data_IF_526223707871
#
_entry.id   IF_526223707871
#
_cell.length_a   1.000
_cell.length_b   1.000
_cell.length_c   1.000
_cell.angle_alpha   90.00
_cell.angle_beta   90.00
_cell.angle_gamma   90.00
#
_symmetry.space_group_name_H-M   'P 1'
#
loop_
_entity.id
_entity.type
_entity.pdbx_description
1 polymer ?
#
# COMPACT_ATOMS: atom_id res chain seq x y z
N UNK A 1 -16.07 -15.86 6.06
CA UNK A 1 -17.46 -15.98 7.05
C UNK A 1 -17.99 -15.05 7.86
N UNK A 2 -16.97 -14.36 8.74
CA UNK A 2 -17.20 -13.40 9.50
C UNK A 2 -17.26 -12.01 8.55
N UNK A 3 -16.10 -12.08 7.06
CA UNK A 3 -17.27 -10.57 6.43
C UNK A 3 -18.27 -10.63 6.14
N UNK A 4 -19.48 -11.70 6.08
CA UNK A 4 -20.37 -11.87 4.90
C UNK A 4 -21.43 -11.41 6.15
N UNK A 5 -21.32 -11.94 7.26
CA UNK A 5 -21.87 -11.53 8.34
C UNK A 5 -22.57 -10.30 8.39
N UNK A 6 -21.07 -9.44 8.20
CA UNK A 6 -21.20 -7.74 8.22
C UNK A 6 -21.45 -7.22 7.55
N UNK A 7 -21.91 -7.48 6.04
CA UNK A 7 -21.85 -7.16 4.69
C UNK A 7 -23.18 -7.29 4.32
N UNK A 8 -23.94 -8.48 4.77
CA UNK A 8 -25.32 -9.08 4.77
C UNK A 8 -26.42 -7.71 5.21
N UNK A 9 -27.51 -7.73 4.18
CA UNK A 9 -28.36 -6.47 4.51
C UNK A 9 -27.93 -5.01 4.36
N UNK A 10 -26.45 -5.10 4.39
CA UNK A 10 -26.01 -3.42 4.37
C UNK A 10 -25.78 -3.10 2.20
N UNK A 11 -24.72 -4.53 1.90
CA UNK A 11 -24.50 -4.30 0.49
C UNK A 11 -25.71 -4.75 -0.39
N UNK A 12 -26.05 -3.99 -1.77
CA UNK A 12 -27.16 -4.32 -2.76
C UNK A 12 -26.33 -4.38 -4.07
N UNK A 13 -26.97 -4.59 -5.21
CA UNK A 13 -26.24 -5.14 -6.13
C UNK A 13 -25.83 -4.09 -6.91
N UNK A 14 -24.77 -4.21 -7.56
CA UNK A 14 -23.56 -3.12 -8.07
C UNK A 14 -22.75 -2.46 -7.24
N UNK A 15 -23.37 -3.12 -5.64
CA UNK A 15 -21.97 -2.30 -5.07
C UNK A 15 -20.66 -2.78 -5.33
N UNK A 16 -19.27 -2.07 -4.96
CA UNK A 16 -17.98 -2.56 -5.03
C UNK A 16 -17.55 -2.34 -3.56
N UNK A 17 -17.11 -3.69 -2.93
CA UNK A 17 -16.66 -3.71 -2.01
C UNK A 17 -14.90 -3.74 -2.09
N UNK A 18 -14.49 -3.00 -1.52
CA UNK A 18 -13.15 -2.19 -1.68
C UNK A 18 -12.34 -2.99 0.17
N UNK A 19 -11.03 -3.92 -0.49
CA UNK A 19 -10.67 -4.23 0.57
C UNK A 19 -9.55 -4.16 0.79
N UNK A 20 -8.87 -3.09 1.82
CA UNK A 20 -7.08 -2.96 2.04
C UNK A 20 -6.47 -4.43 2.46
N UNK A 21 -5.44 -4.37 0.96
CA UNK A 21 -4.37 -4.98 0.84
C UNK A 21 -4.19 -5.95 2.19
N UNK A 22 -3.22 -4.98 3.25
CA UNK A 22 -2.63 -5.14 4.27
C UNK A 22 -3.57 -6.08 5.27
N UNK A 23 -4.81 -5.33 5.46
CA UNK A 23 -5.81 -6.13 6.52
C UNK A 23 -6.20 -7.65 5.98
N UNK A 24 -5.75 -7.65 4.37
CA UNK A 24 -6.51 -9.14 3.83
C UNK A 24 -4.98 -10.20 3.94
N UNK A 25 -3.83 -9.66 3.55
CA UNK A 25 -2.80 -10.09 4.00
C UNK A 25 -2.30 -10.64 5.08
N UNK A 26 -2.59 -9.67 6.31
CA UNK A 26 -2.47 -9.85 7.80
C UNK A 26 -3.46 -11.25 7.92
N UNK A 27 -4.66 -11.22 7.33
CA UNK A 27 -5.86 -12.23 7.77
C UNK A 27 -5.31 -13.64 6.90
N UNK A 28 -4.65 -13.53 5.94
CA UNK A 28 -4.38 -14.68 5.39
C UNK A 28 -2.46 -15.18 5.80
N UNK A 29 -2.63 -14.62 7.13
CA UNK A 29 -1.17 -14.76 7.44
C UNK A 29 0.15 -14.54 6.65
N UNK A 30 0.52 -13.95 5.97
CA UNK A 30 0.87 -13.04 4.71
C UNK A 30 1.96 -12.07 5.50
N UNK A 31 2.52 -12.41 6.76
CA UNK A 31 3.44 -11.85 7.56
C UNK A 31 4.67 -12.50 7.65
N UNK A 32 5.63 -11.28 7.78
CA UNK A 32 7.16 -11.69 8.57
C UNK A 32 7.39 -10.78 9.66
N UNK A 33 8.47 -11.48 10.16
CA UNK A 33 9.52 -10.57 11.12
C UNK A 33 10.68 -10.62 10.68
N UNK A 34 10.73 -8.99 10.47
CA UNK A 34 11.74 -8.33 10.11
C UNK A 34 13.24 -8.41 11.02
N UNK A 35 12.81 -8.91 12.83
CA UNK A 35 13.64 -9.01 12.98
C UNK A 35 14.65 -10.18 13.10
N UNK A 36 14.35 -11.52 12.21
CA UNK A 36 15.06 -12.42 11.66
C UNK A 36 15.74 -12.43 11.13
N UNK A 37 15.98 -11.30 10.09
CA UNK A 37 16.46 -11.06 8.70
C UNK A 37 17.93 -10.34 9.40
N UNK A 38 18.85 -11.09 9.14
CA UNK A 38 19.80 -10.11 9.68
C UNK A 38 21.31 -9.75 8.72
N UNK A 39 21.06 -8.29 7.90
CA UNK A 39 21.59 -7.55 7.58
C UNK A 39 23.14 -7.59 7.54
N UNK A 40 24.03 -7.65 6.19
CA UNK A 40 25.14 -7.61 5.92
C UNK A 40 25.78 -6.43 6.11
N UNK A 41 27.00 -6.45 6.99
CA UNK A 41 27.41 -4.80 7.21
C UNK A 41 27.51 -4.21 5.47
N UNK A 42 27.38 -4.56 4.43
CA UNK A 42 27.29 -4.42 2.80
C UNK A 42 26.22 -3.58 2.98
N UNK A 43 25.41 -4.55 3.06
CA UNK A 43 23.64 -3.65 3.23
C UNK A 43 23.30 -2.58 3.86
N UNK A 44 23.78 -2.82 5.01
CA UNK A 44 24.57 -1.46 5.83
C UNK A 44 24.68 0.25 5.45
N UNK A 45 25.69 -0.24 4.44
CA UNK A 45 26.40 0.75 3.87
C UNK A 45 25.66 1.32 2.65
N UNK A 46 24.99 0.40 1.76
CA UNK A 46 23.90 0.44 0.72
C UNK A 46 22.83 1.56 1.16
N UNK A 47 22.33 0.77 2.72
CA UNK A 47 21.14 1.27 2.94
C UNK A 47 21.55 2.82 3.13
N UNK A 48 22.70 3.50 4.14
CA UNK A 48 22.81 4.17 4.72
C UNK A 48 23.31 5.30 3.39
N UNK A 49 24.18 5.23 2.10
CA UNK A 49 23.91 5.86 0.95
C UNK A 49 23.12 6.02 0.53
N UNK A 50 22.14 4.96 0.14
CA UNK A 50 20.72 5.05 -0.63
C UNK A 50 20.03 6.17 -0.14
N UNK A 51 19.49 5.80 1.45
CA UNK A 51 18.64 6.89 2.05
C UNK A 51 19.39 7.92 2.60
N UNK A 52 20.08 7.67 3.67
CA UNK A 52 20.32 9.02 4.06
C UNK A 52 21.62 9.85 3.04
N UNK A 53 21.98 9.41 2.32
CA UNK A 53 22.50 10.35 0.92
C UNK A 53 21.74 10.74 0.10
N UNK A 54 21.83 9.86 -1.13
CA UNK A 54 20.88 9.62 -2.36
C UNK A 54 19.53 10.53 -2.18
N UNK A 55 18.67 9.71 -1.47
CA UNK A 55 17.46 10.21 -1.27
C UNK A 55 17.39 11.36 0.01
N UNK A 56 18.45 11.23 0.59
CA UNK A 56 17.95 12.67 2.06
C UNK A 56 18.28 14.12 1.14
N UNK A 57 19.23 13.90 0.28
CA UNK A 57 19.69 15.33 -0.12
C UNK A 57 19.58 15.63 -1.99
N UNK A 58 19.62 14.66 -2.49
CA UNK A 58 19.68 14.87 -3.79
C UNK A 58 17.55 14.02 -4.82
N UNK A 59 17.48 12.86 -4.48
CA UNK A 59 16.91 12.55 -4.97
C UNK A 59 15.03 12.66 -4.21
N UNK A 60 15.63 13.08 -3.22
CA UNK A 60 14.06 13.39 -2.37
C UNK A 60 13.72 15.24 -2.65
N UNK A 61 14.83 15.79 -2.80
CA UNK A 61 14.58 17.37 -3.35
C UNK A 61 13.59 17.26 -4.98
N UNK A 62 14.56 16.79 -5.78
CA UNK A 62 13.60 16.21 -6.95
C UNK A 62 12.45 15.67 -6.81
N UNK A 63 12.19 14.70 -6.13
CA UNK A 63 10.61 14.40 -5.85
C UNK A 63 9.63 15.23 -5.08
N UNK A 64 10.37 16.65 -4.94
CA UNK A 64 9.57 17.48 -4.10
C UNK A 64 8.99 16.48 -2.80
N UNK A 65 9.52 15.97 -1.99
CA UNK A 65 9.34 15.31 -0.78
C UNK A 65 9.37 16.53 0.39
N UNK A 66 8.41 16.45 1.64
CA UNK A 66 8.01 17.21 2.66
C UNK A 66 9.72 17.86 3.72
N UNK A 67 9.73 18.77 4.21
CA UNK A 67 10.78 18.78 4.72
C UNK A 67 10.67 17.76 5.73
N UNK A 68 10.22 17.32 6.59
CA UNK A 68 9.97 16.65 7.59
C UNK A 68 10.11 14.83 6.93
N UNK A 69 9.35 14.60 5.93
CA UNK A 69 9.83 13.74 5.24
C UNK A 69 11.60 13.49 4.85
N UNK A 70 12.14 14.45 4.86
CA UNK A 70 13.24 14.32 4.55
C UNK A 70 14.09 14.15 5.54
N UNK A 71 14.09 14.93 6.82
CA UNK A 71 14.47 14.79 7.75
C UNK A 71 14.75 13.24 8.52
N UNK A 72 13.49 12.79 8.28
CA UNK A 72 13.18 11.34 8.43
C UNK A 72 14.28 10.73 7.79
N UNK A 73 14.26 10.92 6.81
CA UNK A 73 15.08 10.03 5.73
C UNK A 73 16.61 9.93 5.70
N UNK A 74 16.70 11.56 6.36
CA UNK A 74 18.50 11.79 6.81
C UNK A 74 18.56 11.02 7.92
N UNK A 75 17.87 10.37 8.99
CA UNK A 75 18.20 10.14 10.36
C UNK A 75 17.66 8.16 9.97
N UNK A 76 17.49 7.69 9.35
CA UNK A 76 16.76 6.63 8.54
C UNK A 76 17.41 5.64 9.03
N UNK A 77 16.45 4.46 10.21
CA UNK A 77 17.19 3.22 10.64
C UNK A 77 17.71 2.86 9.98
N UNK A 78 19.30 2.74 10.20
CA UNK A 78 20.19 1.53 9.29
C UNK A 78 20.22 0.23 9.11
N UNK A 79 19.94 -0.52 10.85
CA UNK A 79 19.50 -1.95 10.43
C UNK A 79 18.03 -2.38 10.31
N UNK A 80 17.31 -2.14 10.85
CA UNK A 80 15.73 -2.23 10.51
C UNK A 80 15.67 -1.93 8.88
N UNK A 81 16.07 -1.23 8.58
CA UNK A 81 15.96 -0.17 7.23
C UNK A 81 17.07 -1.32 5.96
N UNK A 82 17.97 -2.03 6.58
CA UNK A 82 18.86 -3.26 5.74
C UNK A 82 17.77 -4.78 5.56
N UNK A 83 17.50 -4.56 7.03
CA UNK A 83 16.07 -5.74 7.00
C UNK A 83 15.41 -5.45 6.44
N UNK A 84 14.57 -4.87 6.46
CA UNK A 84 13.31 -4.14 4.98
C UNK A 84 14.08 -4.04 3.53
N UNK A 85 14.39 -3.74 3.42
CA UNK A 85 15.55 -3.60 2.11
C UNK A 85 15.75 -4.95 1.48
N UNK A 86 16.50 -5.47 2.47
CA UNK A 86 16.63 -7.03 2.34
C UNK A 86 14.84 -7.82 1.52
N UNK A 87 13.96 -7.74 2.37
CA UNK A 87 13.12 -8.77 2.19
C UNK A 87 12.32 -7.87 0.92
N UNK A 88 12.86 -6.52 0.95
CA UNK A 88 12.42 -6.03 -0.47
C UNK A 88 12.85 -6.45 -1.80
N UNK A 89 14.29 -6.79 -1.67
CA UNK A 89 14.85 -7.32 -2.28
C UNK A 89 14.69 -8.66 -3.37
N UNK A 90 14.51 -9.35 -2.00
CA UNK A 90 13.70 -11.15 -2.49
C UNK A 90 12.30 -10.67 -3.05
N UNK A 91 11.54 -10.01 -2.77
CA UNK A 91 10.22 -10.29 -3.20
C UNK A 91 10.28 -9.38 -4.66
N UNK A 92 10.69 -7.84 -4.82
CA UNK A 92 10.44 -7.29 -5.38
C UNK A 92 11.39 -6.75 -6.73
N UNK A 93 12.86 -7.61 -6.18
CA UNK A 93 14.21 -6.70 -7.09
C UNK A 93 14.74 -5.51 -6.87
N UNK A 94 15.80 -5.27 -7.30
CA UNK A 94 16.64 -4.24 -7.04
C UNK A 94 16.08 -2.60 -7.44
N UNK A 95 14.98 -2.55 -8.39
CA UNK A 95 14.17 -1.36 -8.67
C UNK A 95 13.26 -1.34 -7.58
N UNK A 96 12.50 -1.95 -6.77
CA UNK A 96 11.74 -2.07 -5.59
C UNK A 96 12.54 -1.13 -4.40
N UNK A 97 13.67 -1.91 -4.14
CA UNK A 97 14.68 -1.59 -3.36
C UNK A 97 15.28 0.11 -3.18
N UNK A 98 15.64 0.96 -4.16
CA UNK A 98 15.83 1.64 -4.44
C UNK A 98 15.07 3.12 -3.84
N UNK A 99 13.75 2.00 -3.47
CA UNK A 99 12.88 3.77 -3.26
C UNK A 99 12.75 4.10 -2.13
N UNK A 100 12.39 5.22 -1.64
CA UNK A 100 12.29 5.50 -0.13
C UNK A 100 11.35 5.22 1.00
N UNK A 101 10.17 4.51 -0.04
CA UNK A 101 8.70 3.96 0.84
C UNK A 101 8.74 2.92 -0.35
N UNK A 102 6.92 2.06 0.22
CA UNK A 102 6.55 1.85 -0.24
C UNK A 102 7.49 0.65 -1.10
N UNK A 103 8.04 -0.42 -0.68
CA UNK A 103 9.22 -0.97 -1.22
C UNK A 103 8.37 -2.44 -1.67
N UNK A 104 8.37 -2.97 -2.93
CA UNK A 104 8.08 -4.41 -3.11
C UNK A 104 6.18 -4.46 -2.73
N UNK A 105 5.88 -3.30 -2.41
CA UNK A 105 4.52 -3.41 -1.33
C UNK A 105 4.87 -4.27 -0.59
N UNK A 106 5.42 -4.22 0.47
CA UNK A 106 5.77 -4.44 2.21
C UNK A 106 5.45 -3.86 2.61
N UNK A 107 4.60 -3.67 3.75
CA UNK A 107 3.59 -2.54 5.07
C UNK A 107 4.06 -3.14 6.34
N UNK A 108 4.63 -2.22 6.50
CA UNK A 108 5.30 -2.38 8.06
C UNK A 108 4.41 -1.24 9.39
N UNK A 109 3.41 -0.52 8.71
CA UNK A 109 2.46 0.47 9.06
C UNK A 109 1.54 -0.23 9.49
N UNK A 110 0.75 0.02 11.10
CA UNK A 110 -0.30 -0.64 11.49
C UNK A 110 0.08 -2.07 11.63
N UNK A 111 1.17 -2.62 12.03
CA UNK A 111 1.50 -3.97 12.57
C UNK A 111 2.52 -3.64 13.66
N UNK A 112 2.39 -4.49 14.33
CA UNK A 112 3.34 -4.48 16.12
C UNK A 112 4.46 -4.94 15.76
N UNK A 113 5.58 -4.61 16.61
CA UNK A 113 6.73 -5.36 16.76
C UNK A 113 7.77 -4.72 15.33
N UNK A 114 7.87 -5.61 14.61
CA UNK A 114 9.03 -5.83 13.68
C UNK A 114 8.29 -6.74 12.23
N UNK A 115 6.65 -6.61 12.44
CA UNK A 115 5.95 -7.51 11.80
C UNK A 115 5.52 -6.47 10.06
N UNK A 116 5.51 -7.10 9.16
CA UNK A 116 5.24 -6.81 7.89
C UNK A 116 4.71 -7.24 6.92
N UNK A 117 3.46 -7.05 6.67
CA UNK A 117 2.72 -7.67 5.76
C UNK A 117 3.40 -7.65 3.83
N UNK A 118 3.04 -8.73 3.64
CA UNK A 118 3.76 -9.40 2.72
C UNK A 118 2.69 -9.01 0.88
N UNK A 119 3.13 -8.86 0.43
CA UNK A 119 2.25 -7.92 -0.95
C UNK A 119 1.44 -9.50 -1.38
N UNK A 120 0.33 -9.55 -1.99
CA UNK A 120 -0.66 -10.14 -2.97
C UNK A 120 -0.30 -9.80 -4.21
N UNK A 121 0.75 -11.07 -4.37
CA UNK A 121 0.90 -11.32 -5.79
C UNK A 121 -0.18 -12.56 -6.60
N UNK A 122 -1.06 -13.27 -6.03
CA UNK A 122 -2.05 -14.05 -7.13
C UNK A 122 -3.13 -13.28 -7.32
N UNK A 123 -3.16 -12.73 -8.74
CA UNK A 123 -4.16 -12.08 -9.45
C UNK A 123 -5.58 -13.10 -9.32
N UNK A 124 -5.18 -14.14 -9.18
CA UNK A 124 -6.75 -14.95 -9.00
C UNK A 124 -7.68 -15.12 -7.88
N UNK A 125 -6.86 -14.63 -6.49
CA UNK A 125 -7.25 -14.38 -5.34
C UNK A 125 -8.54 -13.49 -5.70
N UNK A 126 -8.44 -12.26 -6.06
CA UNK A 126 -10.00 -11.56 -5.78
C UNK A 126 -10.88 -12.04 -6.98
N UNK A 127 -10.90 -12.65 -7.56
CA UNK A 127 -12.41 -13.66 -8.53
C UNK A 127 -12.60 -14.41 -7.22
N UNK A 128 -11.77 -15.22 -6.76
CA UNK A 128 -12.45 -16.81 -5.65
C UNK A 128 -12.79 -15.82 -4.40
N UNK A 129 -12.06 -15.05 -4.36
CA UNK A 129 -12.91 -14.17 -3.23
C UNK A 129 -13.99 -13.50 -3.19
N UNK A 130 -14.30 -13.46 -4.95
CA UNK A 130 -16.10 -12.41 -5.50
C UNK A 130 -16.89 -13.44 -5.54
N UNK A 131 -16.61 -14.73 -5.96
CA UNK A 131 -17.31 -16.07 -6.01
C UNK A 131 -17.50 -16.15 -4.57
N UNK A 132 -16.59 -16.69 -3.67
CA UNK A 132 -16.94 -16.83 -2.16
C UNK A 132 -18.16 -15.34 -1.42
N UNK A 133 -17.99 -14.23 -1.90
CA UNK A 133 -19.16 -13.07 -1.33
C UNK A 133 -20.19 -13.42 -2.45
N UNK A 134 -20.59 -13.70 -3.83
CA UNK A 134 -21.07 -13.74 -4.20
C UNK A 134 -22.49 -14.71 -3.26
N UNK A 135 -21.85 -16.25 -3.60
CA UNK A 135 -22.11 -17.04 -2.72
C UNK A 135 -22.81 -16.56 -1.32
N UNK A 136 -22.56 -15.79 -0.97
CA UNK A 136 -22.57 -15.68 0.90
C UNK A 136 -23.92 -14.80 0.44
N UNK A 137 -23.55 -13.34 0.23
CA UNK A 137 -24.28 -12.42 -0.11
C UNK A 137 -25.67 -12.68 -0.65
N UNK A 138 -25.63 -13.62 -1.30
CA UNK A 138 -26.53 -13.27 -2.47
C UNK A 138 -27.17 -12.14 -3.46
N UNK A 139 -26.13 -11.50 -3.61
CA UNK A 139 -25.74 -9.81 -4.49
C UNK A 139 -24.84 -9.84 -5.07
N UNK A 140 -25.06 -9.64 -6.47
CA UNK A 140 -23.95 -9.48 -7.78
C UNK A 140 -23.09 -8.16 -6.66
N UNK A 141 -21.96 -8.59 -6.48
CA UNK A 141 -21.40 -7.08 -6.15
C UNK A 141 -19.80 -7.27 -6.52
N UNK A 142 -18.87 -6.34 -7.20
CA UNK A 142 -18.08 -6.32 -7.61
C UNK A 142 -16.72 -6.00 -6.21
N UNK A 143 -15.63 -6.42 -6.68
CA UNK A 143 -14.34 -6.79 -5.54
C UNK A 143 -13.30 -5.84 -5.74
N UNK A 144 -12.97 -5.34 -5.23
CA UNK A 144 -11.47 -4.04 -5.61
C UNK A 144 -10.09 -4.79 -4.20
N UNK A 145 -9.48 -4.85 -4.51
CA UNK A 145 -8.57 -5.13 -3.69
C UNK A 145 -7.42 -3.67 -3.64
N UNK A 146 -7.31 -2.78 -2.45
CA UNK A 146 -6.58 -1.53 -2.91
C UNK A 146 -5.46 -1.36 -1.83
N UNK A 147 -4.37 -0.69 -2.21
CA UNK A 147 -3.39 -0.40 -1.21
C UNK A 147 -3.04 1.11 -1.53
N UNK A 148 -2.55 1.43 0.45
CA UNK A 148 -2.05 3.19 0.60
C UNK A 148 -1.53 3.71 -0.21
N UNK A 149 -0.23 2.94 -1.11
CA UNK A 149 0.69 2.79 -1.95
C UNK A 149 -0.10 3.95 -3.20
N UNK A 150 1.27 4.75 -3.52
CA UNK A 150 0.75 5.53 -5.22
C UNK A 150 1.20 5.17 -6.23
N UNK A 151 0.27 5.41 -6.99
CA UNK A 151 0.23 5.33 -8.62
C UNK A 151 -0.21 6.33 -8.81
N UNK A 152 0.79 6.98 -9.91
CA UNK A 152 0.55 8.39 -10.72
C UNK A 152 0.43 8.27 -12.15
N UNK A 153 -1.06 8.57 -11.65
CA UNK A 153 -2.07 8.90 -13.51
C UNK A 153 -1.98 9.97 -13.93
N UNK A 154 -1.92 10.30 -15.47
CA UNK A 154 -2.01 11.14 -16.47
C UNK A 154 -3.08 11.18 -17.32
N UNK A 155 -4.47 11.90 -16.78
CA UNK A 155 -5.53 11.82 -17.55
C UNK A 155 -5.07 12.28 -19.31
N UNK A 156 -3.94 13.19 -19.33
CA UNK A 156 -3.58 13.47 -20.98
C UNK A 156 -3.10 12.41 -21.27
N UNK A 157 -2.16 11.70 -20.76
CA UNK A 157 -1.14 10.88 -21.53
C UNK A 157 -1.72 9.55 -21.72
N UNK A 158 -3.21 9.24 -21.12
CA UNK A 158 -3.49 7.98 -20.77
C UNK A 158 -2.69 7.10 -20.06
N UNK A 159 -1.81 7.38 -19.38
CA UNK A 159 -1.16 6.48 -18.59
C UNK A 159 -0.61 6.76 -16.71
N UNK A 160 -0.93 5.27 -16.74
CA UNK A 160 -0.65 5.13 -15.15
C UNK A 160 0.52 4.57 -14.87
N UNK A 161 1.28 5.01 -13.94
CA UNK A 161 2.73 4.69 -13.57
C UNK A 161 2.37 3.95 -11.73
N UNK A 162 2.43 2.75 -11.65
CA UNK A 162 2.51 2.24 -10.34
C UNK A 162 3.97 2.20 -9.92
N UNK A 163 3.97 1.91 -8.71
CA UNK A 163 5.61 1.91 -7.98
C UNK A 163 5.77 -0.04 -7.54
N UNK A 164 4.60 -0.51 -8.09
CA UNK A 164 5.02 -1.94 -7.61
C UNK A 164 3.85 -2.97 -8.66
N UNK A 165 4.09 -4.19 -8.47
CA UNK A 165 3.51 -4.92 -9.42
C UNK A 165 1.80 -4.84 -9.00
N UNK A 166 1.17 -5.01 -9.94
CA UNK A 166 -0.35 -4.87 -9.43
C UNK A 166 -1.06 -6.41 -10.87
N UNK A 167 -1.96 -6.35 -10.68
CA UNK A 167 -2.76 -7.22 -11.65
C UNK A 167 -3.72 -6.52 -12.68
N UNK A 168 -3.79 -5.20 -12.41
CA UNK A 168 -4.38 -3.74 -13.42
C UNK A 168 -3.35 -3.54 -14.32
N UNK A 169 -4.09 -4.47 -15.71
CA UNK A 169 -3.00 -4.52 -16.86
C UNK A 169 -2.10 -2.99 -17.04
N UNK A 170 -3.36 -2.04 -17.33
CA UNK A 170 -3.02 -0.54 -17.60
C UNK A 170 -1.96 0.02 -16.28
N UNK A 171 -1.74 -0.59 -15.51
CA UNK A 171 -1.01 0.05 -14.74
C UNK A 171 0.99 -0.73 -15.04
N UNK A 172 1.57 0.57 -15.74
CA UNK A 172 2.76 0.07 -15.79
C UNK A 172 3.81 0.52 -14.29
N UNK A 173 4.87 -0.57 -14.41
CA UNK A 173 5.71 -0.69 -12.79
C UNK A 173 7.08 -0.83 -13.86
N UNK A 174 7.23 0.77 -13.42
CA UNK A 174 8.77 0.99 -13.69
C UNK A 174 9.76 1.16 -12.42
N UNK A 175 8.81 0.60 -11.53
CA UNK A 175 9.44 0.13 -9.78
C UNK A 175 9.83 2.03 -9.39
N UNK A 176 11.09 2.26 -8.97
CA UNK A 176 11.53 3.12 -8.66
C UNK A 176 11.62 4.42 -9.57
N UNK A 177 11.20 4.60 -10.41
CA UNK A 177 11.54 5.30 -11.73
C UNK A 177 10.05 5.80 -12.03
N UNK A 178 9.31 5.42 -11.54
CA UNK A 178 7.64 5.51 -11.70
C UNK A 178 7.13 6.40 -10.70
N UNK A 179 8.31 5.83 -9.46
CA UNK A 179 7.80 6.94 -8.40
C UNK A 179 8.54 8.55 -8.25
N UNK A 180 9.92 8.13 -9.23
CA UNK A 180 10.41 9.50 -9.74
C UNK A 180 9.74 10.58 -10.57
N UNK A 181 9.53 9.89 -11.67
CA UNK A 181 8.50 10.26 -12.66
C UNK A 181 7.74 11.05 -11.87
N UNK A 182 6.65 10.22 -11.36
CA UNK A 182 5.51 10.42 -11.15
C UNK A 182 5.21 11.38 -9.77
N UNK A 183 6.26 12.05 -9.45
CA UNK A 183 6.89 12.80 -8.12
C UNK A 183 7.16 14.38 -8.24
N UNK A 184 8.25 13.75 -9.66
CA UNK A 184 8.69 15.32 -10.11
C UNK A 184 8.02 15.90 -11.04
N UNK A 185 7.08 15.45 -11.47
CA UNK A 185 6.31 15.78 -12.71
C UNK A 185 4.69 15.90 -12.21
N UNK A 186 4.35 15.85 -10.74
CA UNK A 186 3.24 15.87 -10.32
C UNK A 186 1.98 16.84 -10.99
N UNK A 187 2.14 18.00 -11.77
CA UNK A 187 1.36 18.79 -12.44
C UNK A 187 0.98 18.09 -14.03
N UNK A 188 1.55 16.55 -14.04
CA UNK A 188 1.09 15.87 -15.18
C UNK A 188 0.43 14.80 -14.79
N UNK A 189 0.94 14.36 -13.65
CA UNK A 189 0.62 13.02 -12.65
C UNK A 189 -0.02 13.24 -11.79
N UNK A 190 -1.12 12.82 -11.58
CA UNK A 190 -1.87 12.94 -10.07
C UNK A 190 -1.66 12.06 -9.70
N UNK A 191 -1.30 11.65 -7.58
CA UNK A 191 -1.22 10.21 -7.30
C UNK A 191 -2.08 10.29 -6.65
N UNK A 192 -2.80 9.07 -7.15
CA UNK A 192 -3.71 8.32 -6.32
C UNK A 192 -3.67 6.60 -5.64
N UNK A 193 -4.44 6.54 -4.40
CA UNK A 193 -4.35 4.88 -4.10
C UNK A 193 -4.07 4.14 -5.39
N UNK A 194 -3.60 2.97 -4.99
CA UNK A 194 -2.92 1.77 -5.97
C UNK A 194 -4.47 0.38 -5.85
N UNK A 195 -4.82 0.54 -6.82
CA UNK A 195 -5.75 -0.53 -7.18
C UNK A 195 -4.96 -1.90 -7.07
N UNK A 196 -4.78 -2.94 -6.59
CA UNK A 196 -4.16 -3.92 -6.70
C UNK A 196 -5.01 -4.86 -7.13
N UNK A 197 -5.61 -5.41 -7.03
CA UNK A 197 -6.73 -6.14 -8.27
C UNK A 197 -8.07 -5.70 -8.44
N UNK A 198 -9.15 -6.09 -9.09
CA UNK A 198 -10.12 -6.18 -9.00
C UNK A 198 -10.64 -7.54 -10.02
N UNK A 199 -11.97 -7.26 -9.27
CA UNK A 199 -12.80 -8.56 -10.36
C UNK A 199 -13.96 -8.24 -10.25
N UNK A 200 -15.11 -7.66 -11.28
CA UNK A 200 -16.12 -7.30 -11.88
C UNK A 200 -16.91 -7.00 -12.79
N UNK A 201 -17.82 -6.60 -13.37
CA UNK A 201 -18.09 -6.10 -14.66
C UNK A 201 -16.64 -5.13 -15.15
N UNK A 202 -16.29 -4.80 -16.85
CA UNK A 202 -15.62 -3.79 -16.87
C UNK A 202 -15.96 -2.54 -16.83
N UNK A 203 -14.58 -1.91 -16.26
CA UNK A 203 -14.50 -0.81 -15.72
C UNK A 203 -13.57 0.11 -15.91
N UNK A 204 -13.52 1.47 -16.60
CA UNK A 204 -12.12 2.06 -17.43
C UNK A 204 -11.60 2.31 -15.78
N UNK A 205 -10.00 2.16 -15.74
CA UNK A 205 -9.31 2.84 -15.23
C UNK A 205 -9.08 4.43 -14.31
N UNK A 206 -9.42 5.30 -14.90
CA UNK A 206 -9.64 6.42 -14.56
C UNK A 206 -10.57 6.29 -12.96
N UNK A 207 -11.84 5.45 -13.18
CA UNK A 207 -12.80 5.23 -12.26
C UNK A 207 -12.59 4.27 -11.45
N UNK A 208 -11.95 3.46 -11.75
CA UNK A 208 -10.74 2.37 -10.97
C UNK A 208 -9.75 2.63 -9.74
N UNK A 209 -9.76 4.15 -10.13
CA UNK A 209 -8.50 4.85 -9.20
C UNK A 209 -9.33 5.81 -8.62
N UNK A 210 -10.15 6.32 -8.98
CA UNK A 210 -11.29 7.39 -8.03
C UNK A 210 -11.87 6.57 -7.16
N UNK A 211 -12.48 5.36 -7.36
CA UNK A 211 -12.89 4.37 -6.50
C UNK A 211 -11.82 4.28 -5.44
N UNK A 212 -10.08 3.61 -5.82
CA UNK A 212 -9.39 3.57 -5.03
C UNK A 212 -8.95 4.43 -3.85
N UNK A 213 -9.26 5.59 -4.47
CA UNK A 213 -8.52 7.31 -3.81
C UNK A 213 -9.98 7.50 -2.93
N UNK A 214 -11.19 7.45 -3.08
CA UNK A 214 -12.21 7.34 -2.34
C UNK A 214 -12.08 6.82 -0.90
N UNK A 215 -12.06 5.15 -1.33
CA UNK A 215 -11.90 3.86 -0.48
C UNK A 215 -10.54 4.13 0.37
N UNK A 216 -9.73 4.95 0.10
CA UNK A 216 -8.35 4.87 1.04
C UNK A 216 -8.76 6.07 1.98
N UNK A 217 -9.20 7.22 1.45
CA UNK A 217 -9.85 8.70 2.34
C UNK A 217 -10.65 8.12 3.06
N UNK A 218 -11.43 7.24 2.93
CA UNK A 218 -12.35 7.35 3.67
C UNK A 218 -12.07 5.99 5.01
N UNK A 219 -11.20 5.41 4.22
CA UNK A 219 -10.43 3.99 5.80
C UNK A 219 -9.76 4.90 6.64
N UNK A 220 -9.42 6.46 6.29
CA UNK A 220 -8.40 7.22 7.15
C UNK A 220 -6.98 6.31 7.19
N UNK A 221 -6.14 6.89 8.24
CA UNK A 221 -4.79 6.32 8.75
C UNK A 221 -4.35 5.05 9.50
N UNK A 222 -5.35 4.88 10.05
CA UNK A 222 -5.19 4.14 11.53
C UNK A 222 -4.55 4.81 12.92
N UNK A 223 -3.51 3.58 12.91
CA UNK A 223 -2.65 4.12 13.89
C UNK A 223 -1.38 5.55 13.21
N UNK A 224 -1.64 5.22 11.98
CA UNK A 224 -0.57 5.81 11.17
C UNK A 224 -0.05 6.19 9.73
N UNK A 225 0.17 6.62 8.84
CA UNK A 225 0.60 6.78 7.41
C UNK A 225 2.19 6.04 7.40
N UNK A 226 2.94 6.15 8.35
CA UNK A 226 3.91 5.47 8.40
C UNK A 226 4.33 4.49 9.81
N UNK A 227 4.87 4.09 9.65
CA UNK A 227 6.00 3.25 11.18
C UNK A 227 6.35 4.30 12.15
N UNK A 228 6.80 5.65 11.62
CA UNK A 228 7.47 6.65 12.18
C UNK A 228 6.29 7.51 13.01
N UNK A 229 4.92 7.83 11.96
CA UNK A 229 3.77 8.90 12.76
C UNK A 229 3.80 7.31 13.11
N UNK A 230 3.01 6.37 13.26
CA UNK A 230 2.28 5.33 14.03
C UNK A 230 3.28 5.10 15.56
N UNK A 231 4.49 4.94 15.54
CA UNK A 231 5.81 5.32 16.75
C UNK A 231 5.44 6.40 17.52
N UNK A 232 5.43 7.44 16.68
CA UNK A 232 5.36 8.36 17.33
C UNK A 232 3.56 8.98 18.43
N UNK A 233 2.91 8.60 17.45
CA UNK A 233 1.42 8.36 18.54
C UNK A 233 1.17 7.63 19.19
N UNK A 234 2.31 6.30 19.84
CA UNK A 234 2.51 5.63 20.95
C UNK A 234 3.34 6.06 21.62
N UNK A 235 3.91 6.89 21.46
CA UNK A 235 5.31 7.69 22.11
C UNK A 235 6.39 6.44 22.53
N UNK A 236 6.48 5.86 21.69
CA UNK A 236 7.47 4.50 21.89
C UNK A 236 8.52 4.49 20.17
N UNK A 237 9.04 3.49 20.45
CA UNK A 237 10.34 3.48 19.43
C UNK A 237 9.72 2.36 18.27
N UNK A 238 10.44 2.00 16.97
CA UNK A 238 10.04 1.73 15.59
C UNK A 238 9.50 0.59 16.14
N UNK A 239 10.11 -0.01 16.70
CA UNK A 239 9.55 -1.60 17.36
C UNK A 239 8.76 -1.92 18.40
N UNK A 240 8.63 -0.71 18.96
CA UNK A 240 7.95 -0.96 20.48
C UNK A 240 6.07 -1.05 20.48
N UNK A 241 5.88 -0.63 19.13
CA UNK A 241 4.14 -1.06 18.87
C UNK A 241 3.48 -2.43 19.54
N UNK A 242 2.70 -2.85 19.70
CA UNK A 242 2.37 -3.74 20.53
C UNK A 242 1.04 -3.90 19.67
N UNK A 243 0.29 -5.16 19.74
CA UNK A 243 -0.70 -5.27 19.90
C UNK A 243 -1.74 -5.00 19.97
N UNK A 244 -1.82 -4.35 22.11
CA UNK A 244 -2.70 -3.77 22.86
C UNK A 244 -3.08 -1.99 22.26
N UNK A 245 -2.16 -1.97 21.58
CA UNK A 245 -1.69 -0.17 20.94
C UNK A 245 -2.75 -0.30 19.96
N UNK A 246 -2.34 -1.35 19.00
CA UNK A 246 -3.46 -0.71 17.42
C UNK A 246 -4.51 -1.36 18.27
N UNK A 247 -5.25 -2.27 18.96
CA UNK A 247 -6.33 -2.47 19.22
C UNK A 247 -7.10 -1.18 20.11
N UNK A 248 -6.26 -0.32 20.80
CA UNK A 248 -6.92 0.98 20.67
C UNK A 248 -7.16 1.92 19.51
N UNK A 249 -6.61 1.12 18.69
CA UNK A 249 -7.46 2.28 17.04
C UNK A 249 -8.57 1.52 16.52
N UNK A 250 -9.23 2.48 16.01
CA UNK A 250 -10.13 1.72 14.63
C UNK A 250 -9.31 1.72 13.48
N UNK A 251 -9.80 0.79 12.95
CA UNK A 251 -9.53 -0.04 11.61
C UNK A 251 -10.80 -0.20 10.67
N UNK A 252 -10.89 0.69 9.59
CA UNK A 252 -11.87 0.69 8.45
C UNK A 252 -11.31 -0.09 7.38
N UNK A 253 -10.97 -1.58 7.36
CA UNK A 253 -10.34 -2.02 6.46
C UNK A 253 -11.15 -2.54 4.82
N UNK A 254 -12.72 -2.50 5.10
CA UNK A 254 -13.56 -3.06 4.08
C UNK A 254 -14.12 -1.54 4.03
N UNK A 255 -14.59 -0.90 2.96
CA UNK A 255 -15.38 0.09 2.41
C UNK A 255 -16.26 -0.13 1.32
N UNK A 256 -17.76 0.22 1.32
CA UNK A 256 -18.68 -0.35 -0.25
C UNK A 256 -18.92 0.84 -0.46
N UNK A 257 -18.77 1.20 -1.82
CA UNK A 257 -18.80 1.93 -3.28
C UNK A 257 -19.63 1.33 -3.72
N UNK A 258 -20.57 3.06 -3.88
CA UNK A 258 -22.33 2.52 -4.36
C UNK A 258 -22.24 3.54 -5.61
N UNK A 259 -22.12 3.56 -6.94
CA UNK A 259 -22.39 4.32 -7.82
C UNK A 259 -24.00 4.48 -7.98
N UNK A 260 -23.77 5.98 -7.63
CA UNK A 260 -25.27 6.50 -7.74
C UNK A 260 -25.16 7.37 -9.32
N UNK A 261 -26.29 6.32 -9.80
CA UNK A 261 -26.99 6.81 -11.36
C UNK A 261 -27.81 8.11 -11.14
N UNK A 262 -27.26 9.33 -11.04
CA UNK A 262 -27.65 10.44 -11.78
C UNK A 262 -29.46 10.75 -12.69
N UNK A 263 -30.31 10.17 -12.04
CA UNK A 263 -31.87 10.50 -12.26
C UNK A 263 -31.76 11.89 -12.99
#
# INVERSE_FOLDING_TARGET
QGLCSKLKGIVKDGDIIVLSEKALATALGLIIDESKIRPSFLSKIFVFITMRVVWGYLLGVITRLKRETLEWIRKYPISEGAAHKQAALVLGGILQVLKPSSEAGIDTSNLPYTYASLPLNNCSLVIGLRKALLKCLKSNVALMIVDSDRTYFSPKLNLALSSRKTCIKELKNLGVLSYIVGRSFRKYFKPKATPVAYAGPNMPLPILLEIAELADRVRGVGAGRTVFEMARRFGTTLNGVTWNMLCSVDHYPVVIVRILEKN
#
